data_IF_440620257112
#
_entry.id   IF_440620257112
#
_cell.length_a   1.000
_cell.length_b   1.000
_cell.length_c   1.000
_cell.angle_alpha   90.00
_cell.angle_beta   90.00
_cell.angle_gamma   90.00
#
_symmetry.space_group_name_H-M   'P 1'
#
loop_
_entity.id
_entity.type
_entity.pdbx_description
1 polymer ?
#
# COMPACT_ATOMS: atom_id res chain seq x y z
N UNK A 1 29.23 -10.42 11.92
CA UNK A 1 29.97 -10.36 13.24
C UNK A 1 29.52 -8.80 13.61
N UNK A 2 28.51 -8.53 14.84
CA UNK A 2 28.44 -7.35 15.28
C UNK A 2 27.52 -6.83 15.93
N UNK A 3 26.07 -7.66 16.63
CA UNK A 3 25.50 -6.83 17.31
C UNK A 3 25.73 -5.71 18.06
N UNK A 4 24.51 -4.72 17.74
CA UNK A 4 24.30 -3.45 18.82
C UNK A 4 23.20 -3.94 19.82
N UNK A 5 23.34 -3.82 21.11
CA UNK A 5 22.00 -3.67 22.08
C UNK A 5 22.93 -2.78 22.84
N UNK A 6 22.05 -1.92 23.01
CA UNK A 6 22.29 -0.98 24.73
C UNK A 6 21.29 -0.96 25.12
N UNK A 7 21.30 -2.02 26.66
CA UNK A 7 20.04 -1.94 27.78
C UNK A 7 20.18 -0.21 28.71
N UNK A 8 19.86 0.96 28.59
CA UNK A 8 20.15 1.99 29.96
C UNK A 8 19.24 0.96 30.79
N UNK A 9 19.92 0.47 32.01
CA UNK A 9 19.52 0.35 33.38
C UNK A 9 19.91 1.52 34.19
N UNK A 10 18.83 2.13 34.56
CA UNK A 10 19.42 3.29 35.93
C UNK A 10 19.02 2.80 36.99
N UNK A 11 20.10 3.48 37.78
CA UNK A 11 19.49 3.84 38.89
C UNK A 11 21.22 3.65 39.96
N UNK A 12 22.02 4.93 40.49
CA UNK A 12 21.28 5.30 41.50
C UNK A 12 22.32 6.52 41.89
N UNK A 13 22.96 7.29 42.54
CA UNK A 13 22.79 8.24 43.88
C UNK A 13 23.83 8.09 43.85
N UNK A 14 24.52 9.57 44.21
CA UNK A 14 24.87 10.26 45.61
C UNK A 14 25.32 12.45 45.15
N UNK A 15 24.73 12.80 46.03
CA UNK A 15 24.69 13.87 46.46
C UNK A 15 25.65 14.90 46.98
N UNK A 16 25.46 16.06 47.25
CA UNK A 16 26.01 16.84 48.00
C UNK A 16 25.56 18.67 48.27
N UNK A 17 25.35 18.99 49.44
CA UNK A 17 24.07 20.26 49.77
C UNK A 17 24.98 21.21 49.81
N UNK A 18 24.03 22.40 49.78
CA UNK A 18 23.93 23.60 50.21
C UNK A 18 22.81 24.86 50.23
N UNK A 19 22.21 24.59 51.03
CA UNK A 19 21.60 25.83 52.55
C UNK A 19 20.95 27.04 51.30
N UNK A 20 19.66 27.45 51.76
CA UNK A 20 18.94 28.66 52.48
C UNK A 20 17.68 29.31 51.55
N UNK A 21 17.03 29.82 51.61
CA UNK A 21 15.94 29.87 52.56
C UNK A 21 14.70 31.08 52.82
N UNK A 22 13.85 30.06 52.89
CA UNK A 22 12.69 31.06 53.55
C UNK A 22 11.98 32.64 53.09
N UNK A 23 10.51 32.72 53.04
CA UNK A 23 9.43 33.67 53.09
C UNK A 23 8.88 33.81 51.36
N UNK A 24 7.90 33.60 51.17
CA UNK A 24 6.48 34.13 51.99
C UNK A 24 5.62 34.71 51.30
N UNK A 25 4.48 34.55 50.81
CA UNK A 25 3.63 35.68 50.32
C UNK A 25 1.69 35.09 49.65
N UNK A 26 0.73 35.05 49.75
CA UNK A 26 -0.36 34.53 49.07
C UNK A 26 -0.20 35.65 47.80
N UNK A 27 -0.92 34.96 46.83
CA UNK A 27 -2.30 35.56 46.41
C UNK A 27 -3.08 34.45 45.31
N UNK A 28 -3.92 34.48 45.32
CA UNK A 28 -5.26 33.72 45.19
C UNK A 28 -5.23 34.31 43.23
N UNK A 29 -5.47 33.29 42.40
CA UNK A 29 -5.81 33.40 41.15
C UNK A 29 -6.08 32.15 40.21
N UNK A 30 -7.26 31.86 39.87
CA UNK A 30 -7.75 30.70 39.43
C UNK A 30 -7.09 31.02 37.46
N UNK A 31 -6.00 30.30 37.08
CA UNK A 31 -6.46 30.65 35.86
C UNK A 31 -6.26 29.95 34.97
N UNK A 32 -7.13 29.57 34.32
CA UNK A 32 -7.39 28.40 33.02
C UNK A 32 -6.09 28.67 31.86
N UNK A 33 -5.11 27.50 32.02
CA UNK A 33 -4.18 27.71 30.99
C UNK A 33 -4.74 26.48 30.09
N UNK A 34 -5.43 27.67 28.94
CA UNK A 34 -5.59 27.23 27.48
C UNK A 34 -4.69 27.02 27.21
N UNK A 35 -3.73 26.20 26.73
CA UNK A 35 -2.56 26.01 26.00
C UNK A 35 -2.70 25.82 24.90
N UNK A 36 -2.70 27.31 24.13
CA UNK A 36 -2.40 27.27 23.31
C UNK A 36 -1.04 26.65 22.41
N UNK A 37 -0.94 26.01 21.22
CA UNK A 37 0.65 25.35 21.36
C UNK A 37 1.03 26.54 20.32
N UNK A 38 2.52 26.64 21.17
CA UNK A 38 3.51 27.47 19.95
C UNK A 38 3.53 27.11 18.59
N UNK A 39 3.33 28.11 17.67
CA UNK A 39 3.67 27.83 16.10
C UNK A 39 5.22 27.75 16.46
N UNK A 40 6.04 27.00 16.18
CA UNK A 40 7.22 26.48 15.71
C UNK A 40 7.94 25.06 16.43
N UNK A 41 7.13 24.35 16.76
CA UNK A 41 7.85 23.09 17.14
C UNK A 41 6.88 21.68 16.13
N UNK A 42 7.82 21.77 15.03
CA UNK A 42 6.82 20.60 13.85
C UNK A 42 7.32 19.03 14.56
N UNK A 43 8.88 18.77 15.51
CA UNK A 43 8.92 17.96 16.04
C UNK A 43 7.15 17.17 17.16
N UNK A 44 6.94 18.44 17.44
CA UNK A 44 5.70 18.39 18.20
C UNK A 44 4.29 17.69 17.78
N UNK A 45 4.35 18.01 16.26
CA UNK A 45 3.24 17.68 15.43
C UNK A 45 2.45 16.46 14.89
N UNK A 46 4.02 15.93 14.69
CA UNK A 46 4.11 14.28 14.48
C UNK A 46 3.35 13.40 15.91
N UNK A 47 4.51 13.97 16.90
CA UNK A 47 3.52 12.53 17.97
C UNK A 47 2.04 13.27 18.54
N UNK A 48 1.95 13.91 18.06
CA UNK A 48 0.39 14.51 18.53
C UNK A 48 -0.73 13.86 17.81
N UNK A 49 -0.16 13.63 16.38
CA UNK A 49 -1.63 13.02 15.34
C UNK A 49 -2.69 12.21 16.21
N UNK A 50 -3.76 12.31 16.59
CA UNK A 50 -4.16 11.33 16.96
C UNK A 50 -4.29 9.18 16.85
N UNK A 51 -4.93 8.95 17.21
CA UNK A 51 -4.47 7.39 16.89
C UNK A 51 -5.75 6.65 17.42
N UNK A 52 -5.39 5.28 16.94
CA UNK A 52 -6.80 4.16 17.67
C UNK A 52 -5.90 3.24 18.23
N UNK A 53 -6.06 3.81 19.68
CA UNK A 53 -5.97 3.24 21.20
C UNK A 53 -5.29 1.55 21.29
N UNK A 54 -6.69 1.11 20.47
CA UNK A 54 -6.61 -0.28 20.73
C UNK A 54 -7.17 -0.60 19.54
N UNK A 55 -6.20 -0.73 18.29
CA UNK A 55 -6.75 -1.28 17.26
C UNK A 55 -6.97 -3.02 17.37
N UNK A 56 -8.39 -3.48 16.22
CA UNK A 56 -8.54 -4.60 16.51
C UNK A 56 -7.47 -5.27 15.70
N UNK A 57 -7.54 -7.31 15.73
CA UNK A 57 -6.51 -7.79 15.43
C UNK A 57 -7.07 -8.05 13.88
N UNK A 58 -6.89 -7.29 13.14
CA UNK A 58 -7.66 -6.64 12.01
C UNK A 58 -7.50 -5.77 11.22
N UNK A 59 -7.28 -5.90 9.62
CA UNK A 59 -7.77 -4.77 8.69
C UNK A 59 -8.70 -3.56 9.34
N UNK A 60 -8.21 -1.97 9.52
CA UNK A 60 -9.39 -0.93 10.10
C UNK A 60 -9.01 0.48 9.50
N UNK A 61 -9.80 1.23 9.66
CA UNK A 61 -9.59 2.80 9.37
C UNK A 61 -8.67 3.15 10.38
N UNK A 62 -7.84 3.63 10.14
CA UNK A 62 -7.00 4.83 10.93
C UNK A 62 -7.61 6.10 11.13
N UNK A 63 -7.17 6.60 12.02
CA UNK A 63 -7.72 8.46 12.51
C UNK A 63 -7.44 9.26 11.09
N UNK A 64 -6.36 9.07 10.03
CA UNK A 64 -6.09 9.60 9.37
C UNK A 64 -5.60 9.25 8.28
N UNK A 65 -5.40 9.90 7.00
CA UNK A 65 -4.27 9.93 5.94
C UNK A 65 -3.56 10.68 5.68
N UNK A 66 -2.17 10.30 5.53
CA UNK A 66 -1.31 11.93 5.12
C UNK A 66 -1.13 12.28 4.04
N UNK A 67 -0.96 13.74 4.56
CA UNK A 67 -0.60 14.28 3.28
C UNK A 67 0.53 14.00 2.56
N UNK A 68 0.20 14.20 1.28
CA UNK A 68 1.50 14.07 -0.04
C UNK A 68 1.79 14.89 -0.65
N UNK A 69 2.63 14.95 -1.34
CA UNK A 69 2.76 15.65 -2.47
C UNK A 69 3.72 14.68 -3.73
N UNK A 70 2.92 14.22 -4.58
CA UNK A 70 3.19 13.74 -5.68
C UNK A 70 4.74 14.75 -6.69
N UNK A 71 5.53 14.11 -6.77
CA UNK A 71 6.66 14.46 -7.13
C UNK A 71 6.36 14.32 -8.92
N UNK A 72 7.03 14.47 -10.03
CA UNK A 72 6.91 14.04 -11.45
C UNK A 72 7.21 12.74 -11.65
N UNK A 73 6.39 11.79 -12.44
CA UNK A 73 6.92 10.35 -12.32
C UNK A 73 8.09 10.30 -13.97
N UNK A 74 8.98 9.79 -13.89
CA UNK A 74 9.77 9.48 -14.59
C UNK A 74 9.60 8.30 -15.39
N UNK A 75 10.38 7.97 -16.14
CA UNK A 75 10.26 6.85 -17.30
C UNK A 75 11.80 6.47 -17.66
N UNK A 76 12.65 5.20 -17.35
CA UNK A 76 12.92 4.47 -17.46
C UNK A 76 13.41 3.22 -18.15
N UNK A 77 13.82 3.51 -19.81
CA UNK A 77 13.28 1.85 -20.61
C UNK A 77 11.93 1.49 -20.29
N UNK A 78 11.16 0.21 -19.66
CA UNK A 78 10.10 -0.24 -19.76
C UNK A 78 9.46 -0.08 -18.19
N UNK A 79 9.93 0.82 -17.25
CA UNK A 79 9.41 1.47 -15.65
C UNK A 79 9.26 2.48 -16.09
N UNK A 80 8.51 2.84 -15.55
CA UNK A 80 8.03 4.29 -15.03
C UNK A 80 7.88 3.70 -13.40
N UNK A 81 7.88 5.53 -12.56
CA UNK A 81 8.53 5.78 -11.46
C UNK A 81 7.73 6.65 -10.44
N UNK A 82 6.82 6.84 -9.89
CA UNK A 82 6.38 8.06 -9.30
C UNK A 82 6.61 7.95 -7.73
N UNK A 83 7.47 8.99 -8.12
CA UNK A 83 8.06 9.48 -6.60
C UNK A 83 7.23 10.42 -5.75
N UNK A 84 7.25 10.23 -4.22
CA UNK A 84 6.15 11.11 -2.98
C UNK A 84 6.85 11.55 -2.00
N UNK A 85 6.63 12.50 -1.33
CA UNK A 85 6.76 13.03 -0.34
C UNK A 85 5.86 12.76 0.67
N UNK A 86 5.79 13.17 1.82
CA UNK A 86 4.95 12.70 2.72
C UNK A 86 5.58 13.34 4.40
N UNK A 87 4.96 14.12 5.56
CA UNK A 87 5.49 14.34 6.60
C UNK A 87 5.82 12.94 7.01
N UNK A 88 7.07 13.11 7.32
CA UNK A 88 7.73 11.79 8.48
C UNK A 88 7.19 10.76 9.19
N UNK A 89 7.10 9.58 9.12
CA UNK A 89 6.09 8.90 9.84
C UNK A 89 6.36 7.53 10.41
N UNK A 90 5.75 6.82 11.11
CA UNK A 90 6.46 5.36 11.78
C UNK A 90 5.73 4.71 10.75
N UNK A 91 5.94 3.55 10.95
CA UNK A 91 5.68 2.11 9.98
C UNK A 91 6.28 1.34 10.98
N UNK A 92 5.55 -0.21 10.82
CA UNK A 92 6.00 -0.99 10.89
C UNK A 92 6.93 -2.44 10.04
N UNK A 93 8.25 -2.78 10.57
CA UNK A 93 8.28 -3.84 9.85
C UNK A 93 8.43 -5.13 10.15
N UNK A 94 8.27 -6.15 9.79
CA UNK A 94 8.18 -7.34 9.93
C UNK A 94 8.75 -8.32 9.83
N UNK A 95 9.11 -9.01 10.81
CA UNK A 95 10.67 -10.15 10.86
C UNK A 95 10.22 -11.33 11.41
N UNK A 96 10.96 -12.18 11.15
CA UNK A 96 11.40 -13.64 11.37
C UNK A 96 11.41 -13.92 13.12
N UNK A 97 10.77 -13.86 13.32
CA UNK A 97 11.81 -14.23 15.16
C UNK A 97 12.35 -14.89 15.58
N UNK A 98 13.15 -14.78 16.60
CA UNK A 98 14.04 -16.17 17.20
C UNK A 98 13.10 -16.49 17.96
N UNK A 99 12.59 -17.99 17.34
CA UNK A 99 12.06 -19.01 18.19
C UNK A 99 10.38 -19.60 17.80
N UNK A 100 10.01 -19.40 16.23
CA UNK A 100 9.08 -19.42 15.96
C UNK A 100 7.54 -18.25 16.15
N UNK A 101 7.35 -17.61 15.32
CA UNK A 101 6.82 -16.30 15.46
C UNK A 101 7.43 -15.11 14.30
N UNK A 102 6.30 -14.49 13.78
CA UNK A 102 6.43 -13.42 13.39
C UNK A 102 6.88 -11.71 14.89
N UNK A 103 7.50 -10.98 14.49
CA UNK A 103 7.71 -9.63 14.88
C UNK A 103 7.61 -8.50 14.20
N UNK A 104 6.69 -7.89 14.57
CA UNK A 104 5.97 -6.82 13.84
C UNK A 104 5.97 -5.08 14.90
N UNK A 105 7.83 -4.51 14.45
CA UNK A 105 8.35 -3.70 15.34
C UNK A 105 7.95 -2.44 14.78
N UNK A 106 7.63 -1.34 15.34
CA UNK A 106 7.73 0.13 14.97
C UNK A 106 8.88 1.07 15.02
N UNK A 107 9.09 1.44 13.75
CA UNK A 107 10.00 2.16 13.23
C UNK A 107 9.89 3.52 13.60
N UNK A 108 10.45 3.91 14.30
CA UNK A 108 9.65 5.94 14.57
C UNK A 108 11.39 6.45 13.28
N UNK A 109 10.26 8.14 12.85
CA UNK A 109 11.32 8.62 12.02
C UNK A 109 12.74 9.13 13.15
N UNK A 110 13.57 9.47 12.18
CA UNK A 110 14.49 10.30 13.14
C UNK A 110 14.40 11.46 13.66
N UNK A 111 15.19 11.79 14.70
CA UNK A 111 15.00 13.17 15.06
C UNK A 111 15.81 14.19 13.69
N UNK A 112 15.09 15.90 13.79
CA UNK A 112 15.41 16.29 12.73
C UNK A 112 14.89 16.71 11.40
N UNK A 113 14.78 17.35 11.04
CA UNK A 113 14.37 17.61 9.48
C UNK A 113 14.67 16.67 8.25
N UNK A 114 13.23 16.17 8.44
CA UNK A 114 12.87 14.60 7.51
C UNK A 114 12.00 14.90 6.60
N UNK A 115 11.98 14.00 5.93
CA UNK A 115 10.79 13.63 4.44
C UNK A 115 10.17 11.88 5.12
N UNK A 116 9.27 11.55 4.70
CA UNK A 116 9.07 10.35 4.59
C UNK A 116 9.12 10.13 2.73
N UNK A 117 9.88 9.73 1.81
CA UNK A 117 10.05 9.28 0.58
C UNK A 117 9.51 8.46 0.21
N UNK A 118 8.54 8.43 -0.62
CA UNK A 118 8.20 7.01 -1.32
C UNK A 118 8.11 7.37 -2.68
N UNK A 119 8.31 6.22 -3.17
CA UNK A 119 7.94 5.81 -4.59
C UNK A 119 7.26 4.20 -5.03
N UNK A 120 6.55 4.30 -6.18
CA UNK A 120 5.94 3.31 -6.95
C UNK A 120 6.17 2.80 -8.36
N UNK A 121 6.80 1.83 -8.62
CA UNK A 121 7.11 1.31 -9.74
C UNK A 121 6.33 0.44 -10.27
N UNK A 122 6.05 0.58 -12.10
CA UNK A 122 5.35 -0.03 -12.52
C UNK A 122 5.82 -0.05 -14.23
N UNK A 123 5.36 -1.43 -14.64
CA UNK A 123 5.34 -1.81 -15.96
C UNK A 123 4.93 -0.99 -16.90
N UNK A 124 5.45 -0.12 -17.86
CA UNK A 124 4.84 1.10 -18.78
C UNK A 124 3.98 0.26 -19.91
N UNK A 125 3.86 -0.48 -20.18
CA UNK A 125 3.12 -1.54 -20.99
C UNK A 125 2.11 -1.89 -20.54
N UNK A 126 1.97 -2.68 -19.15
CA UNK A 126 0.64 -3.17 -18.48
C UNK A 126 0.51 -2.80 -17.77
N UNK A 127 0.71 -1.50 -16.91
CA UNK A 127 0.40 -0.57 -15.78
C UNK A 127 0.30 -1.76 -14.53
N UNK A 128 0.95 -2.79 -14.47
CA UNK A 128 1.12 -4.01 -13.17
C UNK A 128 2.41 -2.91 -12.21
N UNK A 129 2.02 -2.89 -11.13
CA UNK A 129 3.03 -2.06 -9.91
C UNK A 129 4.03 -3.79 -9.94
N UNK A 130 5.10 -2.96 -9.37
CA UNK A 130 6.55 -3.94 -10.01
C UNK A 130 6.92 -4.30 -8.30
N UNK A 131 6.73 -5.48 -7.21
CA UNK A 131 6.83 -5.82 -6.22
C UNK A 131 8.39 -6.32 -6.06
N UNK A 132 9.38 -5.59 -6.89
CA UNK A 132 10.58 -5.48 -6.64
C UNK A 132 10.99 -5.89 -5.16
N UNK A 133 11.69 -7.26 -4.80
CA UNK A 133 12.49 -7.62 -3.75
C UNK A 133 13.79 -7.41 -3.59
N UNK A 134 14.77 -7.00 -4.05
CA UNK A 134 16.02 -6.45 -3.81
C UNK A 134 16.27 -5.29 -5.19
N UNK A 135 17.22 -4.19 -4.98
CA UNK A 135 18.10 -3.65 -5.67
C UNK A 135 17.59 -2.29 -5.95
N UNK A 136 16.35 -1.79 -4.94
CA UNK A 136 15.70 -0.74 -5.01
C UNK A 136 16.74 0.03 -4.06
N UNK A 137 17.00 1.79 -4.61
CA UNK A 137 17.75 2.57 -3.76
C UNK A 137 17.68 3.68 -4.35
N UNK A 138 17.16 4.79 -3.28
CA UNK A 138 17.17 6.18 -3.19
C UNK A 138 18.10 6.90 -2.52
N UNK A 139 19.09 7.52 -3.53
CA UNK A 139 19.74 8.86 -3.15
C UNK A 139 19.61 10.03 -2.92
N UNK A 140 19.66 10.92 -2.24
CA UNK A 140 19.22 12.24 -1.46
C UNK A 140 20.60 13.12 -2.26
N UNK A 141 20.32 13.71 -2.80
CA UNK A 141 21.69 14.86 -3.23
C UNK A 141 21.70 16.71 -3.02
N UNK A 142 22.41 17.25 -2.52
CA UNK A 142 21.79 18.42 -2.31
C UNK A 142 23.32 19.37 -2.51
N UNK A 143 23.24 20.47 -3.38
CA UNK A 143 24.34 21.16 -4.22
C UNK A 143 25.44 19.96 -4.71
N UNK A 144 25.25 19.05 -5.17
CA UNK A 144 26.22 17.32 -5.84
C UNK A 144 26.79 17.20 -4.74
N UNK A 145 26.51 17.44 -3.72
CA UNK A 145 26.86 16.44 -1.93
C UNK A 145 25.87 15.17 -1.54
N UNK A 146 26.16 14.54 -1.62
CA UNK A 146 24.96 13.17 -0.98
C UNK A 146 24.74 13.86 0.83
N UNK A 147 23.66 13.47 0.99
CA UNK A 147 22.68 14.03 1.78
C UNK A 147 22.38 12.79 3.24
N UNK A 148 21.36 11.71 2.43
CA UNK A 148 21.45 10.65 2.41
C UNK A 148 21.21 9.67 1.40
N UNK A 149 21.52 8.46 1.37
CA UNK A 149 21.29 7.09 0.59
C UNK A 149 20.66 5.80 1.26
N UNK A 150 20.21 5.38 0.90
CA UNK A 150 18.97 4.05 1.48
C UNK A 150 18.67 3.22 0.77
N UNK A 151 18.53 1.72 1.19
CA UNK A 151 17.09 0.92 0.39
C UNK A 151 16.18 1.34 0.94
N UNK A 152 14.77 1.54 0.64
CA UNK A 152 13.39 2.01 1.27
C UNK A 152 12.86 0.47 1.25
N UNK A 153 12.12 0.54 2.52
CA UNK A 153 11.48 -0.56 2.86
C UNK A 153 10.13 -0.99 1.44
N UNK A 154 10.26 -2.17 0.84
CA UNK A 154 9.03 -2.57 0.05
C UNK A 154 8.14 -2.50 1.49
N UNK A 155 6.48 -1.80 0.80
CA UNK A 155 5.73 -1.68 1.91
C UNK A 155 3.84 -1.77 1.59
N UNK A 156 3.39 -1.93 1.93
CA UNK A 156 1.51 -2.34 1.58
C UNK A 156 0.92 -0.86 2.64
N UNK A 157 0.11 -0.41 1.86
CA UNK A 157 -0.79 1.13 2.93
C UNK A 157 -1.90 0.55 1.78
N UNK A 158 -3.44 0.94 3.19
CA UNK A 158 -4.42 1.25 2.60
C UNK A 158 -4.51 2.27 1.02
N UNK A 159 -4.23 3.30 1.22
CA UNK A 159 -4.62 4.36 0.30
C UNK A 159 -3.48 4.13 -1.14
N UNK A 160 -2.38 3.48 -1.16
CA UNK A 160 -1.44 3.61 -1.85
C UNK A 160 -1.30 2.20 -2.39
N UNK A 161 -1.46 1.65 -1.81
CA UNK A 161 -1.52 -0.26 -1.81
C UNK A 161 0.16 -0.27 -1.96
N UNK A 162 0.71 -1.09 -2.72
CA UNK A 162 2.37 -1.36 -2.24
C UNK A 162 3.02 -0.44 -3.26
N UNK A 163 4.05 -0.22 -2.55
CA UNK A 163 4.77 0.67 -2.42
C UNK A 163 6.55 0.73 -1.73
N UNK A 164 7.44 1.46 -1.98
CA UNK A 164 8.32 1.80 -1.44
C UNK A 164 8.74 3.05 -0.56
N UNK A 165 9.43 2.78 0.68
CA UNK A 165 9.27 4.11 1.71
C UNK A 165 10.25 3.67 2.86
N UNK A 166 10.70 4.96 3.06
CA UNK A 166 11.78 5.20 4.17
C UNK A 166 11.21 6.93 4.58
N UNK A 167 12.16 6.85 5.76
CA UNK A 167 12.08 8.22 6.66
C UNK A 167 13.64 8.75 5.81
N UNK A 168 13.75 9.86 5.23
CA UNK A 168 15.40 10.91 5.06
C UNK A 168 15.54 11.74 5.40
N UNK A 169 16.70 11.92 6.13
CA UNK A 169 16.72 13.30 6.87
C UNK A 169 17.38 14.30 5.43
N UNK A 170 17.05 15.38 5.90
CA UNK A 170 17.37 16.55 4.80
C UNK A 170 18.23 17.26 5.70
N UNK A 171 19.30 18.53 4.90
CA UNK A 171 20.35 19.29 5.28
C UNK A 171 19.21 20.82 5.32
N UNK A 172 18.30 20.91 5.54
CA UNK A 172 17.47 22.37 5.88
C UNK A 172 17.37 22.63 4.52
N UNK A 173 16.19 23.74 4.60
CA UNK A 173 15.75 24.22 3.36
C UNK A 173 16.52 24.52 1.81
N UNK A 174 16.11 23.86 0.74
CA UNK A 174 16.36 24.14 -0.49
C UNK A 174 16.50 23.43 -1.62
N UNK A 175 16.88 22.99 -3.27
CA UNK A 175 16.44 21.84 -4.08
C UNK A 175 17.66 21.09 -3.65
N UNK A 176 16.90 19.99 -4.37
CA UNK A 176 17.38 18.39 -3.78
C UNK A 176 17.63 17.66 -5.04
N UNK A 177 18.36 16.91 -5.76
CA UNK A 177 17.97 15.59 -6.25
C UNK A 177 18.13 13.90 -5.46
N UNK A 178 16.77 13.76 -5.82
CA UNK A 178 16.96 11.73 -5.83
C UNK A 178 17.18 10.86 -6.73
N UNK A 179 17.95 10.35 -6.89
CA UNK A 179 18.45 9.47 -7.81
C UNK A 179 17.77 8.26 -7.06
N UNK A 180 16.74 7.04 -7.83
CA UNK A 180 16.24 6.13 -7.64
C UNK A 180 16.48 4.97 -8.81
N UNK A 181 17.28 4.18 -8.00
CA UNK A 181 17.61 3.01 -9.09
C UNK A 181 16.52 2.00 -8.75
N UNK A 182 15.58 1.47 -9.51
CA UNK A 182 14.48 0.48 -9.40
C UNK A 182 14.70 -0.99 -9.12
N UNK A 183 15.97 -1.66 -8.82
CA UNK A 183 16.24 -2.94 -8.80
C UNK A 183 15.62 -3.83 -9.43
N UNK A 184 15.61 -5.16 -9.78
CA UNK A 184 15.43 -6.13 -10.16
C UNK A 184 14.14 -6.96 -10.30
N UNK A 185 14.01 -7.52 -11.09
CA UNK A 185 12.69 -8.76 -10.46
C UNK A 185 13.46 -10.00 -11.01
N UNK A 186 14.56 -10.45 -9.95
CA UNK A 186 14.88 -12.10 -10.18
C UNK A 186 14.89 -12.76 -9.16
N UNK A 187 14.47 -12.49 -8.26
CA UNK A 187 13.52 -13.58 -7.27
C UNK A 187 12.08 -13.59 -7.83
N UNK A 188 11.08 -13.26 -8.89
CA UNK A 188 9.80 -13.21 -8.83
C UNK A 188 10.17 -13.86 -10.70
N UNK A 189 9.06 -15.20 -10.74
CA UNK A 189 8.86 -15.57 -11.91
C UNK A 189 8.42 -14.50 -13.00
N UNK A 190 8.37 -14.21 -14.12
CA UNK A 190 7.86 -13.18 -15.24
C UNK A 190 7.54 -14.32 -15.97
N UNK A 191 6.28 -14.07 -16.47
CA UNK A 191 5.41 -14.70 -17.12
C UNK A 191 4.58 -13.79 -18.52
N UNK A 192 3.67 -14.37 -19.61
CA UNK A 192 2.89 -13.52 -20.90
C UNK A 192 3.95 -12.28 -21.33
N UNK A 193 3.68 -11.08 -21.42
CA UNK A 193 4.09 -10.25 -21.98
C UNK A 193 5.54 -9.32 -20.98
N UNK A 194 5.76 -9.70 -19.78
CA UNK A 194 6.66 -9.46 -18.78
C UNK A 194 8.11 -10.76 -19.30
N UNK A 195 7.66 -11.36 -19.65
CA UNK A 195 8.83 -12.74 -19.73
C UNK A 195 10.18 -12.02 -20.33
N UNK A 196 10.71 -12.21 -19.37
CA UNK A 196 12.60 -11.75 -19.43
C UNK A 196 12.77 -10.42 -18.90
N UNK A 197 11.74 -9.65 -19.26
CA UNK A 197 12.16 -8.18 -18.95
C UNK A 197 12.36 -8.10 -17.29
N UNK A 198 12.62 -6.36 -16.62
CA UNK A 198 12.99 -6.11 -15.29
C UNK A 198 14.15 -6.78 -14.78
N UNK A 199 14.96 -7.30 -15.59
CA UNK A 199 16.35 -8.31 -15.19
C UNK A 199 17.58 -7.55 -14.84
N UNK A 200 17.27 -6.01 -14.67
CA UNK A 200 18.43 -5.41 -14.56
C UNK A 200 17.49 -3.63 -14.09
N UNK A 201 18.37 -3.30 -13.60
CA UNK A 201 17.97 -2.22 -12.62
C UNK A 201 18.44 -1.19 -13.65
N UNK A 202 16.82 0.33 -13.61
CA UNK A 202 17.29 1.17 -14.36
C UNK A 202 17.55 2.25 -13.07
N UNK A 203 17.54 3.68 -13.98
CA UNK A 203 17.86 4.96 -12.72
C UNK A 203 17.09 5.72 -13.49
N UNK A 204 16.32 6.66 -12.64
CA UNK A 204 15.75 7.74 -12.59
C UNK A 204 16.39 9.11 -11.99
N UNK A 205 16.17 10.58 -12.13
CA UNK A 205 16.51 11.09 -11.50
C UNK A 205 15.18 12.15 -11.11
N UNK A 206 14.79 12.74 -10.11
CA UNK A 206 14.26 13.64 -9.92
C UNK A 206 14.77 14.98 -9.01
N UNK A 207 14.25 16.17 -9.48
CA UNK A 207 14.62 17.38 -8.64
C UNK A 207 13.39 17.66 -7.69
N UNK A 208 13.37 18.20 -6.38
CA UNK A 208 12.47 18.43 -5.49
C UNK A 208 13.12 19.40 -4.63
N UNK A 209 12.22 20.53 -4.40
CA UNK A 209 12.35 21.56 -3.34
C UNK A 209 11.80 21.49 -1.84
N UNK A 210 12.55 21.64 -1.01
CA UNK A 210 11.61 21.25 0.07
C UNK A 210 12.02 22.80 1.34
N UNK A 211 11.02 23.25 1.64
CA UNK A 211 11.06 24.26 1.89
C UNK A 211 10.03 24.85 3.30
N UNK A 212 9.85 25.95 4.13
CA UNK A 212 8.99 26.33 5.49
C UNK A 212 7.55 25.75 4.54
N UNK A 213 7.30 26.82 3.42
CA UNK A 213 5.46 26.28 2.76
C UNK A 213 5.26 24.83 1.99
N UNK A 214 6.36 24.03 1.48
CA UNK A 214 5.91 22.49 1.18
C UNK A 214 5.82 21.76 2.44
N UNK A 215 6.50 21.64 3.43
CA UNK A 215 6.19 20.88 4.78
C UNK A 215 4.81 21.64 6.01
N UNK A 216 4.39 22.83 5.33
CA UNK A 216 3.51 23.46 6.16
C UNK A 216 2.12 22.98 5.23
N UNK A 217 2.13 22.53 3.78
CA UNK A 217 1.45 22.22 3.01
C UNK A 217 1.37 20.71 2.89
N UNK A 218 2.23 19.72 3.48
CA UNK A 218 2.40 18.32 4.02
C UNK A 218 1.33 18.16 5.32
N UNK A 219 1.68 19.40 6.24
CA UNK A 219 0.94 19.31 7.45
C UNK A 219 -0.57 18.89 6.95
N UNK A 220 -1.01 20.49 6.51
CA UNK A 220 -2.11 20.99 5.67
C UNK A 220 -3.02 20.21 5.22
N UNK A 221 -1.94 19.32 4.47
CA UNK A 221 -2.85 17.94 3.61
C UNK A 221 -3.24 16.57 4.42
N UNK A 222 -2.97 16.83 5.26
CA UNK A 222 -3.60 15.94 6.52
C UNK A 222 -5.35 15.31 6.58
N UNK A 223 -6.03 14.74 5.99
CA UNK A 223 -7.08 14.11 6.62
C UNK A 223 -7.27 13.21 7.09
N UNK A 224 -7.99 13.67 8.58
CA UNK A 224 -8.68 13.45 9.67
C UNK A 224 -9.94 12.51 9.50
N UNK A 225 -10.42 11.37 9.46
CA UNK A 225 -11.43 10.66 9.06
C UNK A 225 -12.79 11.00 10.60
N UNK A 226 -13.89 10.70 10.58
CA UNK A 226 -14.59 10.83 11.79
C UNK A 226 -14.24 9.65 12.74
N UNK A 227 -13.81 10.34 14.10
CA UNK A 227 -13.77 9.68 14.76
C UNK A 227 -14.41 8.40 15.14
N UNK A 228 -16.16 8.16 14.98
CA UNK A 228 -16.81 7.30 15.33
C UNK A 228 -16.58 6.10 14.55
N UNK A 229 -15.24 5.97 13.07
CA UNK A 229 -15.06 5.50 12.43
C UNK A 229 -13.74 4.67 12.89
N UNK A 230 -12.73 5.30 13.33
CA UNK A 230 -11.85 5.08 13.76
C UNK A 230 -11.58 3.46 14.16
N UNK A 231 -10.87 2.88 14.08
CA UNK A 231 -10.50 0.95 14.64
C UNK A 231 -11.64 0.06 13.48
N UNK A 232 -13.20 0.94 12.77
CA UNK A 232 -13.91 -0.01 11.96
C UNK A 232 -13.16 -0.86 11.00
N UNK A 233 -13.68 -2.24 10.92
CA UNK A 233 -13.23 -2.84 10.02
C UNK A 233 -13.63 -2.14 8.70
N UNK A 234 -12.73 -1.39 8.11
CA UNK A 234 -13.15 -0.25 6.79
C UNK A 234 -11.76 -0.07 6.74
N UNK A 235 -11.22 0.02 5.45
CA UNK A 235 -10.05 0.53 4.99
C UNK A 235 -10.07 2.06 4.28
N UNK A 236 -9.06 2.79 4.56
CA UNK A 236 -8.92 4.06 3.52
C UNK A 236 -8.97 3.79 1.90
N UNK A 237 -10.01 4.57 1.30
CA UNK A 237 -10.16 4.34 -0.25
C UNK A 237 -8.33 4.40 -0.43
N UNK A 238 -8.37 3.86 -1.90
CA UNK A 238 -7.51 3.60 -2.79
C UNK A 238 -7.49 5.77 -2.88
N UNK A 239 -6.07 6.06 -2.89
CA UNK A 239 -6.09 7.49 -3.42
C UNK A 239 -6.81 7.61 -5.29
N UNK A 240 -7.55 8.50 -5.10
CA UNK A 240 -7.82 9.26 -6.62
C UNK A 240 -6.67 9.59 -7.35
N UNK A 241 -7.22 8.61 -8.78
CA UNK A 241 -5.79 9.01 -9.54
C UNK A 241 -6.32 10.00 -11.01
N UNK A 242 -6.71 11.38 -10.68
CA UNK A 242 -7.70 12.11 -11.18
C UNK A 242 -8.36 11.74 -12.25
N UNK A 243 -10.04 11.19 -11.76
CA UNK A 243 -10.80 11.63 -12.83
C UNK A 243 -11.36 12.97 -12.48
N UNK A 244 -11.68 13.97 -13.02
CA UNK A 244 -12.01 15.40 -13.20
C UNK A 244 -12.94 15.49 -12.35
N UNK A 245 -12.80 16.64 -11.24
CA UNK A 245 -13.83 17.61 -10.28
C UNK A 245 -14.67 18.40 -11.78
N UNK A 246 -16.02 17.35 -11.97
CA UNK A 246 -16.86 17.98 -12.46
C UNK A 246 -17.95 17.86 -11.44
N UNK A 247 -17.62 19.21 -10.50
CA UNK A 247 -18.50 19.66 -9.81
C UNK A 247 -20.52 19.10 -10.66
N UNK A 248 -20.97 18.49 -9.58
CA UNK A 248 -22.25 18.39 -9.24
C UNK A 248 -22.70 18.59 -7.98
N UNK A 249 -22.71 19.46 -7.40
CA UNK A 249 -23.42 19.97 -6.59
C UNK A 249 -25.31 19.18 -6.83
N UNK A 250 -25.29 17.88 -5.90
CA UNK A 250 -26.65 17.86 -5.72
C UNK A 250 -27.21 18.32 -4.54
N UNK A 251 -27.61 19.26 -4.15
CA UNK A 251 -27.87 19.89 -2.98
C UNK A 251 -29.50 19.44 -3.02
N UNK A 252 -29.75 18.79 -2.03
CA UNK A 252 -30.89 17.71 -2.00
C UNK A 252 -31.83 19.26 -0.84
N UNK A 253 -32.62 19.45 -2.11
CA UNK A 253 -33.85 20.56 -1.27
C UNK A 253 -34.74 19.54 -1.40
N UNK A 254 -35.01 18.80 -0.09
CA UNK A 254 -36.60 18.31 0.18
C UNK A 254 -37.79 19.43 0.40
N UNK A 255 -38.02 19.68 -0.12
CA UNK A 255 -39.65 20.20 -0.19
C UNK A 255 -40.85 19.71 -0.66
N UNK A 256 -42.02 19.48 0.25
CA UNK A 256 -43.34 18.67 -0.14
C UNK A 256 -44.13 19.50 -1.02
N UNK A 257 -44.95 18.27 -1.36
CA UNK A 257 -46.39 18.55 -1.79
C UNK A 257 -46.25 19.28 -3.32
N UNK A 258 -47.23 18.42 -3.58
CA UNK A 258 -49.11 18.47 -3.68
C UNK A 258 -49.30 17.42 -5.11
N UNK A 259 -50.28 17.24 -4.74
CA UNK A 259 -51.39 16.28 -5.16
C UNK A 259 -51.88 17.16 -6.79
N UNK A 260 -52.31 16.34 -7.90
CA UNK A 260 -53.43 16.46 -9.05
C UNK A 260 -53.44 15.92 -10.01
N UNK A 261 -53.44 14.93 -11.08
CA UNK A 261 -54.70 14.59 -11.69
C UNK A 261 -55.18 14.87 -12.61
N UNK A 262 -55.23 13.87 -13.34
CA UNK A 262 -56.21 13.14 -14.18
C UNK A 262 -55.63 13.41 -16.21
N UNK A 263 -55.61 12.04 -16.70
CA UNK A 263 -56.19 12.49 -18.23
C UNK A 263 -55.37 12.72 -19.24
N UNK A 264 -55.18 11.74 -20.34
CA UNK A 264 -55.68 11.64 -21.83
C UNK A 264 -53.82 11.78 -22.59
N UNK A 265 -53.64 10.46 -23.12
CA UNK A 265 -53.89 10.35 -24.55
C UNK A 265 -53.25 11.37 -25.76
N UNK A 266 -52.21 10.39 -26.34
CA UNK A 266 -52.16 10.53 -27.66
C UNK A 266 -50.63 10.55 -28.03
N UNK A 267 -50.29 9.07 -28.67
CA UNK A 267 -49.07 8.57 -29.09
C UNK A 267 -48.65 9.37 -30.36
N UNK A 268 -47.25 10.03 -30.48
CA UNK A 268 -46.29 10.08 -32.27
C UNK A 268 -45.32 9.30 -32.09
N UNK A 269 -45.33 8.27 -32.79
CA UNK A 269 -44.19 7.64 -33.57
C UNK A 269 -43.14 8.38 -34.16
N UNK A 270 -42.04 8.86 -34.70
CA UNK A 270 -41.09 9.49 -35.53
C UNK A 270 -40.06 9.10 -34.96
N UNK A 271 -39.33 8.11 -36.04
CA UNK A 271 -38.28 8.23 -36.82
C UNK A 271 -37.54 9.50 -37.10
N UNK A 272 -36.71 10.11 -36.53
CA UNK A 272 -36.17 10.66 -37.73
C UNK A 272 -34.44 10.55 -37.47
N UNK A 273 -33.35 10.43 -38.44
CA UNK A 273 -31.88 10.49 -38.58
C UNK A 273 -31.36 11.95 -38.10
N UNK A 274 -30.23 12.24 -37.59
CA UNK A 274 -29.54 13.31 -37.90
C UNK A 274 -28.51 12.86 -37.32
N UNK A 275 -27.71 12.59 -38.33
CA UNK A 275 -26.18 12.36 -38.42
C UNK A 275 -25.95 14.05 -38.28
N UNK A 276 -24.92 13.87 -37.57
CA UNK A 276 -24.34 14.96 -37.22
C UNK A 276 -22.45 14.66 -37.32
N UNK A 277 -21.84 14.84 -38.30
CA UNK A 277 -20.52 14.88 -38.55
C UNK A 277 -19.64 16.07 -37.54
N UNK A 278 -19.05 15.68 -36.89
CA UNK A 278 -18.16 16.71 -36.44
C UNK A 278 -17.01 16.43 -35.83
N UNK A 279 -16.20 16.21 -37.33
CA UNK A 279 -15.04 16.12 -37.45
C UNK A 279 -14.14 16.91 -36.33
N UNK A 280 -13.69 16.63 -35.34
CA UNK A 280 -12.50 17.40 -34.26
C UNK A 280 -11.43 16.33 -34.32
N UNK A 281 -10.64 16.45 -35.13
CA UNK A 281 -9.02 15.97 -35.38
C UNK A 281 -8.38 16.58 -33.74
N UNK A 282 -8.42 16.40 -32.87
CA UNK A 282 -7.59 17.37 -31.70
C UNK A 282 -6.01 16.16 -31.83
N UNK A 283 -5.12 16.31 -32.76
CA UNK A 283 -3.92 16.19 -32.47
C UNK A 283 -3.56 17.17 -31.38
N UNK A 284 -3.46 16.97 -29.90
CA UNK A 284 -3.17 17.39 -29.23
C UNK A 284 -1.62 16.48 -28.48
N UNK A 285 -0.65 16.78 -29.48
CA UNK A 285 0.79 16.05 -29.17
C UNK A 285 1.18 17.68 -28.07
N UNK A 286 0.96 17.51 -26.71
CA UNK A 286 0.98 18.27 -25.54
C UNK A 286 1.21 17.26 -24.51
N UNK A 287 2.66 16.31 -24.43
CA UNK A 287 2.79 15.72 -23.26
C UNK A 287 2.82 16.97 -22.29
N UNK A 288 1.71 16.52 -21.26
CA UNK A 288 1.85 16.87 -20.06
C UNK A 288 1.83 15.57 -19.60
N UNK A 289 2.55 14.86 -18.62
CA UNK A 289 2.84 14.13 -17.81
C UNK A 289 1.21 13.99 -17.01
N UNK A 290 0.42 13.05 -17.32
CA UNK A 290 -0.54 12.53 -16.55
C UNK A 290 -0.49 12.36 -15.54
N UNK A 291 -0.30 12.45 -14.36
CA UNK A 291 0.05 12.32 -12.93
C UNK A 291 -0.70 10.55 -12.87
N UNK A 292 -0.89 10.07 -13.78
CA UNK A 292 -1.36 8.68 -13.53
C UNK A 292 -0.40 7.68 -12.88
N UNK A 293 -0.45 7.48 -11.81
CA UNK A 293 0.00 5.66 -10.88
C UNK A 293 -0.74 4.90 -10.80
N UNK A 294 -0.79 4.13 -11.19
CA UNK A 294 -1.69 2.64 -10.80
C UNK A 294 -1.80 2.49 -9.31
N UNK A 295 -2.86 1.85 -8.81
CA UNK A 295 -2.56 1.23 -7.66
C UNK A 295 -2.57 -0.04 -8.03
N UNK A 296 -2.03 -0.38 -7.32
CA UNK A 296 -1.69 -1.85 -6.95
C UNK A 296 -2.54 -3.11 -6.64
N UNK A 297 -3.95 -2.62 -6.62
CA UNK A 297 -5.03 -3.53 -6.42
C UNK A 297 -4.91 -4.85 -7.21
N UNK A 298 -5.55 -5.87 -7.20
CA UNK A 298 -5.34 -7.26 -7.89
C UNK A 298 -6.73 -7.52 -8.29
N UNK A 299 -6.76 -8.07 -9.63
CA UNK A 299 -8.01 -7.84 -10.27
C UNK A 299 -9.12 -8.56 -9.30
N UNK A 300 -10.37 -8.80 -9.69
CA UNK A 300 -11.41 -9.36 -8.84
C UNK A 300 -11.11 -10.69 -9.23
N UNK A 301 -11.41 -11.54 -7.88
CA UNK A 301 -11.36 -13.16 -7.56
C UNK A 301 -12.10 -13.84 -8.94
N UNK A 302 -13.17 -13.38 -9.60
CA UNK A 302 -14.08 -13.46 -10.64
C UNK A 302 -13.44 -13.63 -11.57
N UNK A 303 -12.50 -12.88 -12.30
CA UNK A 303 -12.00 -11.69 -13.03
C UNK A 303 -10.92 -12.16 -13.58
N UNK A 304 -9.86 -13.26 -12.56
CA UNK A 304 -8.94 -14.25 -12.39
C UNK A 304 -8.90 -15.23 -13.64
N UNK A 305 -7.89 -15.54 -14.66
CA UNK A 305 -7.67 -16.23 -15.80
C UNK A 305 -8.25 -17.79 -15.20
N UNK A 306 -8.73 -18.22 -15.13
CA UNK A 306 -8.97 -20.28 -15.21
C UNK A 306 -10.06 -20.09 -14.33
N UNK A 307 -10.69 -21.04 -13.72
CA UNK A 307 -11.66 -21.47 -12.88
C UNK A 307 -11.58 -21.37 -11.36
N UNK A 308 -12.33 -20.25 -11.39
CA UNK A 308 -12.19 -19.80 -9.59
C UNK A 308 -12.43 -21.18 -8.56
N UNK A 309 -11.39 -21.52 -7.79
CA UNK A 309 -12.04 -23.02 -6.59
C UNK A 309 -12.29 -22.51 -5.44
N UNK A 310 -11.94 -20.92 -5.22
CA UNK A 310 -12.71 -20.53 -3.85
C UNK A 310 -11.78 -19.19 -3.50
N UNK A 311 -12.53 -18.89 -2.50
CA UNK A 311 -11.99 -17.30 -1.82
C UNK A 311 -11.72 -17.62 -0.55
N UNK A 312 -11.01 -18.49 0.32
CA UNK A 312 -11.18 -18.30 1.36
C UNK A 312 -10.23 -17.29 2.57
N UNK A 313 -10.50 -17.16 3.59
CA UNK A 313 -9.97 -15.96 4.47
C UNK A 313 -9.26 -16.52 5.33
N UNK A 314 -8.09 -15.64 5.84
CA UNK A 314 -7.39 -16.13 7.01
C UNK A 314 -6.60 -14.70 7.20
N UNK A 315 -6.81 -14.82 8.71
CA UNK A 315 -6.21 -13.89 9.30
C UNK A 315 -6.17 -12.33 8.35
N UNK A 316 -7.41 -11.97 8.11
CA UNK A 316 -8.14 -10.80 7.35
C UNK A 316 -7.67 -10.82 6.19
N UNK A 317 -6.73 -11.69 5.66
CA UNK A 317 -6.39 -12.10 3.83
C UNK A 317 -7.18 -12.64 3.31
N UNK A 318 -7.60 -12.31 1.84
CA UNK A 318 -8.23 -13.24 1.09
C UNK A 318 -7.02 -13.96 0.23
N UNK A 319 -7.41 -15.40 0.15
CA UNK A 319 -6.65 -16.32 -0.48
C UNK A 319 -7.68 -16.52 -1.56
N UNK A 320 -7.55 -15.75 -2.46
CA UNK A 320 -8.42 -16.24 -4.38
C UNK A 320 -7.51 -17.15 -4.82
N UNK A 321 -8.21 -18.31 -5.18
CA UNK A 321 -7.42 -19.58 -5.77
C UNK A 321 -8.37 -19.87 -6.78
N UNK A 322 -7.56 -19.98 -8.27
CA UNK A 322 -8.20 -20.39 -9.48
C UNK A 322 -7.30 -21.35 -9.84
N UNK A 323 -7.53 -22.09 -11.01
CA UNK A 323 -6.84 -23.16 -11.58
C UNK A 323 -6.83 -22.69 -13.27
N UNK A 324 -5.42 -22.39 -13.66
CA UNK A 324 -5.34 -22.29 -15.37
C UNK A 324 -5.42 -23.54 -15.75
N UNK A 325 -5.87 -24.14 -16.70
CA UNK A 325 -5.95 -24.63 -17.74
C UNK A 325 -4.72 -25.50 -18.37
N UNK A 326 -4.64 -26.63 -18.85
CA UNK A 326 -3.34 -27.54 -19.43
C UNK A 326 -3.22 -26.80 -20.66
N UNK A 327 -1.59 -26.89 -21.39
CA UNK A 327 -1.28 -25.81 -21.70
C UNK A 327 -0.92 -23.99 -21.91
N UNK A 328 -1.14 -23.92 -20.97
CA UNK A 328 -1.23 -22.53 -20.65
C UNK A 328 0.05 -22.53 -20.27
N UNK A 329 0.73 -21.09 -20.49
CA UNK A 329 1.82 -19.71 -20.53
C UNK A 329 2.23 -20.63 -18.95
N UNK A 330 2.02 -21.23 -18.21
CA UNK A 330 2.88 -20.89 -16.77
C UNK A 330 3.00 -22.64 -16.68
N UNK A 331 2.94 -23.53 -17.16
CA UNK A 331 3.41 -25.16 -17.32
C UNK A 331 3.66 -25.45 -18.64
N UNK A 332 4.53 -26.60 -18.35
CA UNK A 332 4.59 -27.97 -20.17
C UNK A 332 3.66 -28.73 -19.85
N UNK A 333 2.95 -29.27 -20.90
CA UNK A 333 2.69 -30.67 -21.03
C UNK A 333 1.14 -30.51 -20.74
N UNK A 334 0.84 -31.34 -20.27
CA UNK A 334 -0.80 -31.78 -19.87
C UNK A 334 -0.98 -31.32 -18.10
N UNK A 335 -0.29 -31.03 -17.82
CA UNK A 335 -0.49 -30.59 -16.16
C UNK A 335 -1.49 -28.79 -16.05
N UNK A 336 -1.99 -28.78 -15.38
CA UNK A 336 -2.80 -27.88 -14.96
C UNK A 336 -1.93 -26.95 -14.25
N UNK A 337 -2.14 -25.17 -13.81
CA UNK A 337 -1.48 -24.43 -13.02
C UNK A 337 -2.53 -23.90 -12.13
N UNK A 338 -2.18 -24.46 -10.38
CA UNK A 338 -2.74 -23.63 -9.87
C UNK A 338 -1.95 -21.99 -8.83
N UNK A 339 -3.28 -21.48 -9.16
CA UNK A 339 -2.93 -19.81 -8.71
C UNK A 339 -3.71 -19.59 -7.51
N UNK A 340 -2.72 -18.83 -6.12
CA UNK A 340 -3.20 -18.64 -5.31
C UNK A 340 -3.00 -16.60 -5.27
N UNK A 341 -3.39 -15.71 -5.29
CA UNK A 341 -3.42 -14.91 -5.13
C UNK A 341 -4.12 -13.98 -3.71
N UNK A 342 -3.21 -13.76 -2.68
CA UNK A 342 -3.07 -13.45 -1.47
C UNK A 342 -3.49 -11.56 -1.73
N UNK A 343 -4.60 -11.03 -1.15
CA UNK A 343 -5.13 -9.87 -0.74
C UNK A 343 -5.66 -9.31 0.47
N UNK A 344 -5.21 -8.06 0.13
CA UNK A 344 -5.90 -7.04 1.54
C UNK A 344 -7.83 -7.47 1.02
N UNK A 345 -8.30 -7.30 2.20
CA UNK A 345 -9.58 -7.25 1.81
C UNK A 345 -11.10 -6.55 1.65
N UNK A 346 -10.16 -5.49 2.01
CA UNK A 346 -10.95 -3.96 0.77
C UNK A 346 -10.76 -3.56 -0.14
N UNK A 347 -9.31 -3.21 -0.22
CA UNK A 347 -8.60 -2.71 -1.46
C UNK A 347 -8.42 -3.25 -2.81
N UNK A 348 -7.83 -4.67 -2.10
CA UNK A 348 -7.61 -6.03 -3.59
C UNK A 348 -6.41 -5.52 -2.92
N UNK A 349 -5.10 -5.38 -2.61
CA UNK A 349 -3.76 -4.89 -2.43
C UNK A 349 -3.05 -6.11 -2.66
N UNK A 350 -2.37 -6.03 -2.84
CA UNK A 350 -1.06 -7.15 -2.70
C UNK A 350 -0.64 -7.84 -2.23
N UNK A 351 -0.77 -9.09 -1.40
CA UNK A 351 0.43 -8.99 0.11
C UNK A 351 1.63 -10.24 -1.10
N UNK A 352 2.70 -9.17 -0.89
CA UNK A 352 4.36 -9.98 -1.60
C UNK A 352 4.99 -10.79 -0.33
N UNK A 353 6.27 -10.81 -0.56
CA UNK A 353 6.86 -12.01 0.63
C UNK A 353 6.34 -12.75 1.38
N UNK A 354 5.60 -13.03 1.18
CA UNK A 354 4.55 -14.67 1.43
C UNK A 354 5.28 -16.21 1.36
N UNK A 355 5.39 -16.85 2.27
CA UNK A 355 5.28 -18.43 1.35
C UNK A 355 4.29 -19.10 1.67
N UNK A 356 3.63 -19.36 0.69
CA UNK A 356 2.33 -20.70 0.49
C UNK A 356 2.87 -21.92 0.09
N UNK A 357 2.71 -22.86 0.62
CA UNK A 357 2.43 -24.07 0.52
C UNK A 357 1.37 -24.76 0.01
N UNK A 358 1.03 -25.94 -0.65
CA UNK A 358 -0.37 -26.57 -0.77
C UNK A 358 -0.24 -28.12 -0.47
N UNK A 359 -1.08 -28.36 -0.62
CA UNK A 359 -1.77 -30.55 -0.94
C UNK A 359 -2.89 -30.55 -1.20
N UNK A 360 -3.14 -31.53 -1.85
CA UNK A 360 -4.19 -32.18 -1.88
C UNK A 360 -4.80 -32.91 -1.36
N UNK A 361 -5.65 -33.33 -0.41
CA UNK A 361 -6.38 -34.39 0.38
C UNK A 361 -7.41 -35.07 -0.44
N UNK A 362 -7.58 -36.49 -0.83
CA UNK A 362 -8.07 -37.18 -1.97
C UNK A 362 -8.33 -38.49 -1.21
N UNK A 363 -9.43 -38.98 -1.32
CA UNK A 363 -10.09 -40.31 -0.32
C UNK A 363 -8.69 -40.83 0.72
N UNK A 364 -8.55 -39.89 1.47
CA UNK A 364 -7.47 -40.26 2.53
C UNK A 364 -5.89 -40.25 2.36
N UNK A 365 -5.57 -40.09 1.02
CA UNK A 365 -4.36 -39.62 0.34
C UNK A 365 -3.90 -38.12 0.35
N UNK A 366 -2.91 -37.74 0.79
CA UNK A 366 -1.84 -36.09 0.31
C UNK A 366 -1.43 -36.67 -0.50
N UNK A 367 -1.28 -35.72 -1.49
CA UNK A 367 -0.69 -35.34 -2.64
C UNK A 367 -0.11 -33.65 -2.40
N UNK A 368 1.41 -33.78 -1.85
CA UNK A 368 2.25 -32.85 -1.38
C UNK A 368 2.51 -32.23 -3.27
N UNK A 369 2.13 -30.87 -3.15
CA UNK A 369 2.27 -29.73 -4.55
C UNK A 369 3.80 -28.76 -4.27
N UNK A 370 4.20 -28.67 -2.69
CA UNK A 370 5.45 -27.83 -2.03
C UNK A 370 4.92 -26.84 -2.19
N UNK A 371 5.68 -25.92 -2.32
CA UNK A 371 5.82 -24.42 -1.88
C UNK A 371 5.51 -23.73 -3.19
N UNK A 372 4.72 -22.59 -3.50
CA UNK A 372 4.03 -22.41 -4.56
C UNK A 372 5.27 -21.00 -5.08
N UNK A 373 5.58 -20.74 -6.28
CA UNK A 373 6.38 -19.95 -6.59
C UNK A 373 5.75 -18.56 -6.81
N UNK A 374 6.37 -17.55 -5.92
CA UNK A 374 6.04 -16.56 -6.56
C UNK A 374 6.48 -15.76 -8.45
N UNK A 375 5.06 -15.77 -8.75
CA UNK A 375 5.20 -15.05 -10.30
C UNK A 375 4.36 -13.96 -10.39
N UNK A 376 4.97 -12.85 -11.91
CA UNK A 376 4.28 -12.34 -12.08
C UNK A 376 3.80 -11.96 -13.51
N UNK A 377 2.64 -11.24 -13.91
CA UNK A 377 1.96 -11.67 -15.55
C UNK A 377 0.90 -10.65 -15.13
N UNK A 378 0.97 -10.24 -16.61
CA UNK A 378 0.21 -9.25 -16.84
C UNK A 378 -1.35 -9.91 -16.61
N UNK A 379 -1.78 -10.67 -17.30
CA UNK A 379 -3.42 -11.30 -16.60
C UNK A 379 -3.80 -11.23 -15.13
N UNK A 380 -2.72 -12.11 -14.65
CA UNK A 380 -3.16 -12.65 -13.38
C UNK A 380 -2.43 -11.98 -12.02
N UNK A 381 -1.77 -10.93 -12.69
CA UNK A 381 -0.82 -9.79 -12.11
C UNK A 381 -0.03 -10.88 -10.52
N UNK A 382 0.55 -10.43 -9.76
CA UNK A 382 1.41 -11.03 -8.56
C UNK A 382 0.48 -12.45 -8.00
N UNK A 383 0.93 -13.24 -8.38
CA UNK A 383 0.36 -14.48 -7.21
C UNK A 383 1.39 -15.17 -7.22
N UNK A 384 1.38 -16.19 -6.57
CA UNK A 384 1.65 -18.01 -5.95
C UNK A 384 1.25 -18.83 -6.65
N UNK A 385 1.71 -19.58 -7.33
CA UNK A 385 1.54 -20.56 -8.33
C UNK A 385 2.53 -21.92 -8.16
N UNK A 386 1.73 -22.71 -8.58
CA UNK A 386 2.51 -24.13 -9.17
C UNK A 386 2.08 -25.28 -9.65
N UNK A 387 2.50 -26.05 -10.95
CA UNK A 387 1.49 -27.00 -11.15
C UNK A 387 1.50 -27.91 -10.67
N UNK A 388 0.13 -28.60 -11.43
CA UNK A 388 -0.35 -29.27 -10.47
C UNK A 388 -1.03 -30.79 -11.93
N UNK A 389 -0.81 -31.62 -11.70
CA UNK A 389 -1.04 -32.73 -13.06
C UNK A 389 -2.66 -32.67 -12.62
N UNK A 390 -3.55 -33.26 -11.92
CA UNK A 390 -4.88 -33.04 -11.79
C UNK A 390 -5.46 -32.80 -10.36
N UNK A 391 -6.34 -32.20 -10.63
CA UNK A 391 -7.71 -31.72 -9.14
C UNK A 391 -8.76 -32.74 -10.11
N UNK A 392 -9.72 -33.23 -9.00
CA UNK A 392 -10.80 -33.68 -8.71
C UNK A 392 -12.14 -33.09 -8.04
N UNK A 393 -13.18 -33.42 -8.70
CA UNK A 393 -14.20 -33.20 -7.78
C UNK A 393 -14.23 -34.48 -6.56
N UNK A 394 -14.29 -33.64 -5.84
CA UNK A 394 -14.25 -34.39 -4.15
C UNK A 394 -13.21 -34.31 -3.36
N UNK A 395 -11.83 -33.70 -4.31
CA UNK A 395 -10.39 -33.29 -3.70
C UNK A 395 -11.20 -32.15 -2.64
N UNK A 396 -10.09 -32.67 -1.22
CA UNK A 396 -9.34 -31.14 -0.82
C UNK A 396 -8.29 -30.32 -0.61
N UNK A 397 -8.40 -29.31 -0.97
CA UNK A 397 -7.17 -28.37 -1.27
C UNK A 397 -6.68 -27.80 -0.08
N UNK A 398 -6.11 -27.65 0.51
CA UNK A 398 -5.06 -27.45 1.64
C UNK A 398 -4.05 -26.20 0.89
N UNK A 399 -4.34 -24.82 1.74
CA UNK A 399 -3.30 -23.87 1.51
C UNK A 399 -2.63 -23.92 2.76
N UNK A 400 -1.59 -23.74 3.08
CA UNK A 400 -0.74 -23.96 4.09
C UNK A 400 0.10 -22.38 3.49
N UNK A 401 0.27 -21.63 4.67
CA UNK A 401 0.54 -19.92 5.36
C UNK A 401 1.77 -20.23 6.22
N UNK A 402 3.16 -20.74 5.54
CA UNK A 402 4.15 -21.21 5.84
C UNK A 402 4.93 -19.83 6.59
N UNK A 403 4.51 -18.31 5.57
CA UNK A 403 5.40 -17.23 6.28
C UNK A 403 4.44 -16.05 5.89
N UNK A 404 4.00 -14.86 6.53
CA UNK A 404 3.45 -14.02 6.89
C UNK A 404 4.11 -13.06 5.59
N UNK A 405 3.28 -12.51 4.97
CA UNK A 405 3.80 -11.21 4.15
C UNK A 405 4.81 -10.12 5.24
N UNK A 406 6.20 -10.13 4.45
CA UNK A 406 6.98 -9.29 5.17
C UNK A 406 7.11 -7.76 4.67
N UNK A 407 5.96 -7.14 3.90
CA UNK A 407 5.72 -6.06 3.51
C UNK A 407 5.72 -5.61 4.58
N UNK A 408 6.21 -3.86 4.73
CA UNK A 408 6.78 -2.89 6.28
C UNK A 408 4.52 -2.49 5.62
N UNK A 409 4.35 -2.17 6.99
CA UNK A 409 2.93 -1.75 7.21
C UNK A 409 2.80 -0.15 7.45
N UNK A 410 1.70 -0.05 6.95
CA UNK A 410 1.29 1.39 7.29
C UNK A 410 0.20 1.27 8.38
N UNK A 411 0.01 2.18 8.87
CA UNK A 411 -1.31 2.27 9.95
C UNK A 411 -2.40 1.84 9.46
N UNK A 412 -3.22 0.91 10.22
CA UNK A 412 -4.35 0.19 9.46
C UNK A 412 -4.27 -1.47 9.20
N UNK A 413 -3.00 -1.59 8.92
CA UNK A 413 -2.43 -3.12 8.98
C UNK A 413 -1.18 -3.39 9.61
N UNK A 414 -1.00 -2.91 10.41
CA UNK A 414 -0.41 -3.27 11.33
C UNK A 414 -0.60 -4.45 12.14
N UNK A 415 -1.68 -4.91 12.46
CA UNK A 415 -2.13 -5.77 13.44
C UNK A 415 -2.73 -6.73 12.56
N UNK A 416 -2.86 -7.04 11.60
CA UNK A 416 -3.08 -8.02 10.29
C UNK A 416 -2.31 -8.74 9.54
N UNK A 417 -2.78 -9.55 9.19
CA UNK A 417 -1.98 -11.23 8.45
C UNK A 417 -0.46 -11.07 9.01
N UNK A 418 -0.98 -11.16 10.38
CA UNK A 418 0.54 -11.59 11.05
C UNK A 418 0.44 -13.05 11.54
N UNK A 419 -0.58 -14.22 11.27
CA UNK A 419 -0.59 -15.09 11.98
C UNK A 419 0.40 -16.25 10.61
N UNK A 420 0.54 -17.34 11.05
CA UNK A 420 0.59 -18.87 9.92
C UNK A 420 -0.40 -19.81 10.18
N UNK A 421 -1.04 -20.13 9.02
CA UNK A 421 -1.96 -21.06 9.53
C UNK A 421 -2.26 -22.28 8.14
N UNK A 422 -3.75 -22.79 7.97
CA UNK A 422 -4.17 -23.27 6.94
C UNK A 422 -5.62 -22.40 6.59
N UNK A 423 -5.53 -22.79 5.02
CA UNK A 423 -7.08 -22.93 5.14
C UNK A 423 -7.36 -23.77 3.72
N UNK A 424 -8.58 -23.86 3.61
CA UNK A 424 -8.97 -25.34 2.91
C UNK A 424 -10.30 -25.23 2.28
N UNK A 425 -10.35 -25.82 0.84
CA UNK A 425 -10.92 -25.73 -0.31
C UNK A 425 -11.52 -26.43 -1.30
N UNK A 426 -12.63 -27.01 -0.55
CA UNK A 426 -13.20 -28.50 -0.93
C UNK A 426 -13.67 -27.85 -2.47
N UNK A 427 -13.44 -28.81 -3.53
CA UNK A 427 -13.21 -29.11 -5.30
C UNK A 427 -14.64 -29.13 -5.14
N UNK A 428 -15.21 -28.37 -5.82
CA UNK A 428 -16.76 -28.60 -6.39
C UNK A 428 -16.65 -28.26 -7.87
N UNK A 429 -17.47 -28.67 -8.54
CA UNK A 429 -17.88 -28.44 -10.14
C UNK A 429 -16.86 -28.23 -11.00
N UNK A 430 -15.61 -29.24 -11.14
CA UNK A 430 -14.62 -28.62 -12.18
C UNK A 430 -15.17 -28.90 -13.33
#
# INVERSE_FOLDING_TARGET
MKRRRFIYTGATAAGLAGLAGCLGGDDDTEDTDDTEGEPGNEEAAFDAMPRVENPPDAVYLPSHRDGMVMLDTETAGDVAVSPMLSIPHFFWIVETGIGEGYTVDRVDPPEGDSVHFMATVWDTETEVVLPVDSGLSIEIEKDGQLVDSRTPWPMISQGMGFHFGDNYELDGDGEYTATISTGSMEDVRLTGEMEGRFQTSETVTVEFEMDAERRQHLVDSVELFDEDRWGNREAVPPMDHGDHDDGHDHGDDHDDDHNHGDDHDDGHNHDDDHNHDDDHGHDDDHGHGDHHMPYSSLPEPEHLLGNLLGTPTFDDAVYATTLVEAGSRFVEGDDQYLVVSPRTPYNRCVLPQMSVSATIERDGETVDLGSLQPTLDHELEFHYGTPVEELQNGDELVLSIDSVTQASRHQGYETAFTETGEVRIEIEDL
#
